data_IF_806776884861
#
_entry.id   IF_806776884861
#
_cell.length_a   1.000
_cell.length_b   1.000
_cell.length_c   1.000
_cell.angle_alpha   90.00
_cell.angle_beta   90.00
_cell.angle_gamma   90.00
#
_symmetry.space_group_name_H-M   'P 1'
#
loop_
_entity.id
_entity.type
_entity.pdbx_description
1 polymer ?
#
# COMPACT_ATOMS: atom_id res chain seq x y z
N UNK A 1 13.72 -4.65 -11.28
CA UNK A 1 12.93 -5.27 -9.90
C UNK A 1 12.66 -5.02 -8.54
N UNK A 2 14.40 -4.63 -8.02
CA UNK A 2 14.60 -4.69 -6.40
C UNK A 2 14.09 -3.06 -6.58
N UNK A 3 14.43 -1.58 -7.51
CA UNK A 3 13.59 -0.41 -7.65
C UNK A 3 12.29 -0.74 -7.61
N UNK A 4 11.95 -1.05 -8.16
CA UNK A 4 10.39 -0.99 -8.34
C UNK A 4 9.65 -1.80 -7.23
N UNK A 5 10.27 -3.10 -6.72
CA UNK A 5 9.61 -3.69 -5.35
C UNK A 5 10.04 -2.43 -4.26
N UNK A 6 10.89 -1.64 -4.20
CA UNK A 6 11.01 -0.70 -3.52
C UNK A 6 9.98 0.47 -3.61
N UNK A 7 10.02 0.71 -4.34
CA UNK A 7 8.73 1.92 -5.02
C UNK A 7 7.27 1.39 -4.36
N UNK A 8 7.43 -0.58 -4.57
CA UNK A 8 5.89 -0.88 -3.85
C UNK A 8 5.56 -0.48 -2.75
N UNK A 9 6.85 -0.76 -1.94
CA UNK A 9 7.07 -0.70 -0.57
C UNK A 9 6.61 0.86 -0.05
N UNK A 10 7.50 2.06 -0.63
CA UNK A 10 7.20 3.15 0.06
C UNK A 10 5.43 3.45 -0.61
N UNK A 11 5.16 2.82 -1.79
CA UNK A 11 3.84 3.86 -1.94
C UNK A 11 2.75 2.65 -1.23
N UNK A 12 3.24 1.78 -0.61
CA UNK A 12 1.93 0.82 0.60
C UNK A 12 2.09 1.34 2.08
N UNK A 13 3.46 2.16 2.39
CA UNK A 13 3.30 2.90 3.64
C UNK A 13 2.80 4.35 3.56
N UNK A 14 2.97 5.13 1.99
CA UNK A 14 2.06 6.78 1.98
C UNK A 14 1.13 6.28 1.55
N UNK A 15 -0.13 5.46 0.90
CA UNK A 15 -0.90 4.75 0.98
C UNK A 15 -1.49 4.62 2.57
N UNK A 16 -1.21 4.16 3.00
CA UNK A 16 -1.67 3.73 4.47
C UNK A 16 -1.58 5.05 5.21
N UNK A 17 -0.54 5.53 5.33
CA UNK A 17 -0.95 6.86 6.25
C UNK A 17 -1.74 7.91 5.47
N UNK A 18 -2.03 8.04 4.18
CA UNK A 18 -2.84 8.73 3.59
C UNK A 18 -4.43 8.22 3.67
N UNK A 19 -4.61 6.92 3.64
CA UNK A 19 -5.98 6.94 4.30
C UNK A 19 -6.35 6.84 5.45
N UNK A 20 -5.28 6.52 6.45
CA UNK A 20 -5.39 6.78 7.87
C UNK A 20 -5.70 7.94 8.32
N UNK A 21 -5.46 9.34 7.37
CA UNK A 21 -5.82 10.56 8.01
C UNK A 21 -6.56 10.76 7.33
N UNK A 22 -7.31 10.21 6.28
CA UNK A 22 -8.34 10.75 5.43
C UNK A 22 -9.21 10.20 5.76
N UNK A 23 -9.24 8.93 7.18
CA UNK A 23 -10.39 7.98 7.51
C UNK A 23 -10.76 8.80 8.89
N UNK A 24 -9.48 9.37 9.35
CA UNK A 24 -9.49 10.23 10.46
C UNK A 24 -10.72 11.42 10.47
N UNK A 25 -10.41 11.85 9.22
CA UNK A 25 -11.07 13.58 9.37
C UNK A 25 -12.44 13.18 8.35
N UNK A 26 -12.73 12.34 8.02
CA UNK A 26 -13.91 11.57 7.62
C UNK A 26 -14.22 11.87 5.76
N UNK A 27 -12.90 12.34 5.46
CA UNK A 27 -12.42 12.78 4.18
C UNK A 27 -12.88 11.48 3.11
N UNK A 28 -12.35 10.28 3.69
CA UNK A 28 -12.50 9.11 2.51
C UNK A 28 -13.19 8.20 3.13
N UNK A 29 -13.89 6.99 2.31
CA UNK A 29 -14.61 5.58 3.21
C UNK A 29 -13.34 4.58 2.60
N UNK A 30 -13.80 3.60 3.72
CA UNK A 30 -12.84 2.23 3.25
C UNK A 30 -13.93 1.33 2.58
N UNK A 31 -13.25 1.64 1.24
CA UNK A 31 -14.02 0.59 0.66
C UNK A 31 -13.81 -0.83 0.42
N UNK A 32 -12.33 -1.38 1.11
CA UNK A 32 -12.31 -2.79 1.53
C UNK A 32 -12.79 -3.21 2.25
N UNK A 33 -13.67 -4.18 2.93
CA UNK A 33 -14.89 -4.51 3.59
C UNK A 33 -13.96 -5.09 5.52
N UNK A 34 -12.28 -5.61 4.68
CA UNK A 34 -11.62 -6.51 5.50
C UNK A 34 -10.60 -5.33 6.11
N UNK A 35 -10.41 -4.28 5.30
CA UNK A 35 -9.57 -3.34 5.97
C UNK A 35 -10.55 -2.14 6.89
N UNK A 36 -11.61 -2.19 6.66
CA UNK A 36 -13.02 -1.21 6.96
C UNK A 36 -12.90 -2.07 8.57
N UNK A 37 -13.31 -3.27 8.92
CA UNK A 37 -13.21 -4.08 9.97
C UNK A 37 -12.38 -3.69 11.03
N UNK A 38 -11.22 -4.40 10.30
CA UNK A 38 -9.54 -3.23 11.07
C UNK A 38 -9.93 -2.34 11.58
N UNK A 39 -10.15 -1.66 11.03
CA UNK A 39 -10.04 0.19 11.26
C UNK A 39 -11.16 0.52 12.09
N UNK A 40 -12.50 -0.04 11.76
CA UNK A 40 -13.25 -0.56 13.36
C UNK A 40 -13.19 -0.75 14.45
N UNK A 41 -12.18 -1.34 14.36
CA UNK A 41 -11.80 -2.24 15.77
C UNK A 41 -10.55 -1.43 16.38
N UNK A 42 -9.98 -1.17 15.70
CA UNK A 42 -8.80 -0.44 15.84
C UNK A 42 -7.87 0.85 15.03
N UNK A 43 -8.11 1.77 14.83
CA UNK A 43 -7.49 2.60 13.62
C UNK A 43 -6.01 2.39 13.64
N UNK A 44 -5.10 2.23 14.82
CA UNK A 44 -3.66 1.89 14.67
C UNK A 44 -3.19 0.25 13.88
N UNK A 45 -4.75 -0.57 14.32
CA UNK A 45 -3.97 -1.86 13.44
C UNK A 45 -4.43 -2.13 12.29
N UNK A 46 -5.44 -1.00 11.87
CA UNK A 46 -5.53 -0.86 9.85
C UNK A 46 -4.09 -0.05 9.36
N UNK A 47 -3.18 0.49 10.81
CA UNK A 47 -1.91 1.24 10.26
C UNK A 47 -0.88 0.03 9.90
N UNK A 48 -0.81 -0.42 11.01
CA UNK A 48 0.12 -1.53 11.79
C UNK A 48 0.05 -2.17 10.47
N UNK A 49 -1.05 -3.00 9.87
CA UNK A 49 -1.09 -3.88 9.22
C UNK A 49 -0.61 -4.03 7.60
N UNK A 50 -1.01 -2.40 7.37
CA UNK A 50 -0.03 -2.17 6.07
C UNK A 50 1.32 -1.74 6.31
N UNK A 51 2.09 -1.13 7.36
CA UNK A 51 3.02 -0.82 7.76
C UNK A 51 3.79 -2.78 8.07
N UNK A 52 3.36 -3.57 8.36
CA UNK A 52 3.66 -4.75 8.38
C UNK A 52 3.77 -5.75 6.98
N UNK A 53 3.00 -4.97 6.01
CA UNK A 53 2.99 -5.81 4.86
C UNK A 53 4.32 -5.14 3.97
N UNK A 54 4.14 -3.58 4.59
CA UNK A 54 5.76 -3.36 3.68
C UNK A 54 6.92 -3.40 4.41
N UNK A 55 6.99 -3.74 5.76
CA UNK A 55 7.97 -4.85 6.36
C UNK A 55 8.63 -5.84 5.61
N UNK A 56 7.40 -6.94 5.25
CA UNK A 56 7.63 -7.96 4.63
C UNK A 56 7.91 -8.24 3.28
N UNK A 57 7.65 -6.75 2.56
CA UNK A 57 7.96 -6.66 1.34
C UNK A 57 9.58 -6.06 1.11
N UNK A 58 10.19 -5.46 2.18
CA UNK A 58 11.11 -4.77 2.14
C UNK A 58 12.28 -6.00 2.66
N UNK A 59 11.74 -7.10 3.35
CA UNK A 59 12.65 -8.20 3.68
C UNK A 59 12.58 -9.06 2.19
N UNK A 60 11.59 -9.34 1.65
CA UNK A 60 11.70 -9.52 0.20
C UNK A 60 12.78 -9.21 -0.79
N UNK A 61 13.55 -8.23 -0.77
CA UNK A 61 14.70 -7.79 -1.53
C UNK A 61 15.94 -8.33 -0.98
N UNK A 62 16.12 -9.14 0.17
CA UNK A 62 17.06 -9.27 0.72
C UNK A 62 17.16 -11.02 0.25
N UNK A 63 15.90 -11.49 0.25
CA UNK A 63 16.15 -12.67 -0.42
C UNK A 63 16.22 -12.84 -1.48
N UNK A 64 17.73 -14.21 -1.94
CA UNK A 64 18.00 -13.94 -3.34
C UNK A 64 17.31 -14.92 -4.49
N UNK A 65 16.28 -14.16 -5.11
CA UNK A 65 15.16 -14.99 -5.49
C UNK A 65 15.42 -15.26 -7.25
N UNK A 66 15.55 -15.86 -7.59
CA UNK A 66 15.76 -16.12 -9.13
C UNK A 66 14.32 -15.16 -9.71
N UNK A 67 15.19 -13.80 -10.86
CA UNK A 67 14.77 -13.27 -11.60
C UNK A 67 14.04 -14.48 -12.57
N UNK A 68 12.46 -14.18 -12.82
CA UNK A 68 11.29 -14.71 -13.69
C UNK A 68 10.64 -13.34 -13.95
N UNK A 69 10.37 -13.74 -15.94
CA UNK A 69 9.86 -12.74 -16.33
C UNK A 69 8.24 -12.68 -15.76
N UNK A 70 8.26 -13.52 -15.15
CA UNK A 70 6.80 -12.99 -14.08
C UNK A 70 6.60 -12.66 -12.92
N UNK A 71 7.95 -12.78 -12.30
CA UNK A 71 7.87 -12.17 -11.34
C UNK A 71 8.23 -10.67 -11.69
N UNK A 72 8.85 -10.04 -12.63
CA UNK A 72 9.22 -8.71 -12.91
C UNK A 72 7.49 -8.09 -13.68
N UNK A 73 6.95 -8.97 -14.10
CA UNK A 73 5.54 -8.48 -14.85
C UNK A 73 4.73 -8.24 -13.46
N UNK A 74 4.84 -8.56 -12.85
CA UNK A 74 3.92 -8.83 -11.46
C UNK A 74 4.36 -7.74 -10.99
N UNK A 75 5.47 -7.55 -10.34
CA UNK A 75 6.11 -6.25 -9.88
C UNK A 75 5.68 -4.75 -10.66
N UNK A 76 5.92 -4.96 -12.17
CA UNK A 76 5.93 -3.94 -12.79
C UNK A 76 4.15 -3.04 -12.63
N UNK A 77 3.84 -4.00 -12.83
CA UNK A 77 2.14 -4.28 -12.82
C UNK A 77 1.50 -3.81 -11.71
N UNK A 78 2.33 -4.08 -10.06
CA UNK A 78 1.87 -3.62 -8.81
C UNK A 78 2.77 -2.00 -8.44
N UNK A 79 3.58 -1.55 -9.29
CA UNK A 79 3.74 -0.78 -9.42
C UNK A 79 2.86 0.72 -10.09
N UNK A 80 2.20 0.20 -11.23
CA UNK A 80 1.42 0.91 -12.03
C UNK A 80 -0.13 1.06 -11.27
N UNK A 81 -0.88 0.00 -10.17
CA UNK A 81 -1.91 -0.25 -9.91
C UNK A 81 -1.49 0.83 -8.37
N UNK A 82 -0.83 0.37 -7.58
CA UNK A 82 -0.65 1.35 -6.54
C UNK A 82 -0.48 2.84 -7.05
N UNK A 83 0.30 3.06 -8.07
CA UNK A 83 0.71 4.71 -8.41
C UNK A 83 -0.96 5.44 -8.75
N UNK A 84 -1.29 4.68 -8.93
CA UNK A 84 -2.99 5.22 -9.64
C UNK A 84 -3.95 5.09 -8.70
N UNK A 85 -3.46 3.98 -7.65
CA UNK A 85 -4.55 4.38 -6.28
C UNK A 85 -4.36 5.34 -5.33
N UNK A 86 -2.18 5.66 -5.24
CA UNK A 86 -2.17 7.09 -4.75
C UNK A 86 -2.84 8.11 -5.44
N UNK A 87 -2.80 8.34 -6.99
CA UNK A 87 -3.48 9.26 -7.23
C UNK A 87 -5.20 9.77 -6.96
N UNK A 88 -5.95 8.50 -7.23
CA UNK A 88 -6.88 8.60 -6.53
C UNK A 88 -7.50 9.21 -5.11
N UNK A 89 -6.04 8.98 -3.97
CA UNK A 89 -5.97 9.54 -3.07
C UNK A 89 -6.02 11.00 -2.79
N UNK A 90 -5.32 11.22 -4.04
CA UNK A 90 -5.16 12.99 -4.28
C UNK A 90 -6.30 13.70 -4.36
N UNK A 91 -7.14 12.92 -5.67
CA UNK A 91 -7.93 13.37 -5.82
C UNK A 91 -9.48 13.28 -4.65
N UNK A 92 -9.40 12.53 -3.88
CA UNK A 92 -10.37 12.53 -2.39
C UNK A 92 -9.83 13.63 -1.38
N UNK A 93 -8.86 13.68 -1.41
CA UNK A 93 -8.62 14.35 -0.33
C UNK A 93 -8.60 15.99 -0.62
N UNK A 94 -8.21 16.73 -1.81
CA UNK A 94 -8.88 17.85 -2.91
C UNK A 94 -10.16 18.35 -3.08
N UNK A 95 -10.98 17.56 -2.95
CA UNK A 95 -12.32 17.34 -3.51
C UNK A 95 -13.63 17.63 -2.34
#
# INVERSE_FOLDING_TARGET
MKIAMFIVCVFNVVDGIVTYIGLQNGLISESNPMMRSLYTFNPNLFLLSKLLLSFMLLLILFVPLKKTMLLERITFLAVIMYGFVLSLHTIWIFS
#
